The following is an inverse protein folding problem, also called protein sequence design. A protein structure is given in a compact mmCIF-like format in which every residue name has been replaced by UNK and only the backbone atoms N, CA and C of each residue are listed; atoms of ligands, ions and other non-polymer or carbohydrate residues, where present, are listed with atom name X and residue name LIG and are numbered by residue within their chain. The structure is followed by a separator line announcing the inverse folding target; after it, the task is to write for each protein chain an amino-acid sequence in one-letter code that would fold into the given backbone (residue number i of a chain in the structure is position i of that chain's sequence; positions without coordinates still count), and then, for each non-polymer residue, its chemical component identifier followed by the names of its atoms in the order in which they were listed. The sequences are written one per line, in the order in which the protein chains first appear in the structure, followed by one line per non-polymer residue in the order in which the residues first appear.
data_IF_838963372363
#
_entry.id   IF_838963372363
#
_cell.length_a   1.000
_cell.length_b   1.000
_cell.length_c   1.000
_cell.angle_alpha   90.00
_cell.angle_beta   90.00
_cell.angle_gamma   90.00
#
_symmetry.space_group_name_H-M   'P 1'
#
loop_
_entity.id
_entity.type
_entity.pdbx_description
1 polymer ?
#
# COMPACT_ATOMS: atom_id res chain seq x y z
N UNK A 1 16.71 -14.06 6.53
CA UNK A 1 16.51 -13.84 5.18
C UNK A 1 16.50 -14.58 3.89
N UNK A 2 15.09 -14.98 3.55
CA UNK A 2 14.65 -15.78 2.60
C UNK A 2 14.94 -15.28 1.09
N UNK A 3 16.39 -15.70 0.17
CA UNK A 3 16.58 -14.78 -0.81
C UNK A 3 15.45 -14.29 -1.99
N UNK A 4 15.12 -13.78 -2.46
CA UNK A 4 14.14 -13.88 -3.85
C UNK A 4 14.11 -14.49 -4.58
N UNK A 5 13.20 -15.50 -4.52
CA UNK A 5 13.32 -16.56 -5.66
C UNK A 5 12.33 -16.44 -6.83
N UNK A 6 12.87 -15.82 -7.42
CA UNK A 6 11.99 -15.48 -9.35
C UNK A 6 11.15 -15.95 -9.81
N UNK A 7 10.25 -16.63 -10.16
CA UNK A 7 9.08 -17.53 -10.78
C UNK A 7 9.66 -17.83 -12.32
N UNK A 8 9.50 -19.14 -12.63
CA UNK A 8 9.96 -19.50 -13.93
C UNK A 8 9.46 -18.78 -14.91
N UNK A 9 10.31 -18.35 -16.04
CA UNK A 9 10.10 -17.91 -17.17
C UNK A 9 9.12 -17.71 -17.71
N UNK A 10 7.93 -19.01 -17.90
CA UNK A 10 6.52 -18.97 -18.36
C UNK A 10 5.72 -18.15 -17.38
N UNK A 11 5.84 -18.14 -16.31
CA UNK A 11 5.20 -17.43 -15.01
C UNK A 11 5.52 -16.10 -15.19
N UNK A 12 6.96 -15.51 -15.44
CA UNK A 12 7.06 -14.01 -15.18
C UNK A 12 6.82 -13.38 -16.69
N UNK A 13 6.74 -14.12 -17.17
CA UNK A 13 6.10 -13.59 -18.77
C UNK A 13 4.70 -13.40 -18.56
N UNK A 14 3.81 -14.56 -18.19
CA UNK A 14 2.50 -13.89 -17.53
C UNK A 14 2.27 -12.87 -16.53
N UNK A 15 2.80 -12.49 -16.21
CA UNK A 15 2.94 -11.67 -15.00
C UNK A 15 2.86 -10.37 -15.24
N UNK A 16 3.90 -10.21 -16.10
CA UNK A 16 4.62 -9.22 -16.77
C UNK A 16 3.61 -8.77 -17.86
N UNK A 17 2.84 -9.73 -18.37
CA UNK A 17 1.84 -9.18 -19.31
C UNK A 17 0.87 -8.95 -18.65
N UNK A 18 0.19 -9.28 -17.20
CA UNK A 18 -0.96 -8.68 -16.73
C UNK A 18 -0.83 -7.44 -16.47
N UNK A 19 0.57 -7.14 -15.89
CA UNK A 19 1.05 -6.06 -15.18
C UNK A 19 0.63 -4.77 -16.61
N UNK A 20 1.02 -5.37 -17.85
CA UNK A 20 1.09 -4.01 -19.08
C UNK A 20 0.11 -4.16 -19.22
N UNK A 21 -0.85 -5.20 -19.04
CA UNK A 21 -2.51 -5.37 -19.39
C UNK A 21 -3.56 -4.16 -18.39
N UNK A 22 -3.16 -4.33 -17.11
CA UNK A 22 -3.72 -3.78 -16.24
C UNK A 22 -2.98 -1.96 -15.74
N UNK A 23 -1.89 -2.17 -16.33
CA UNK A 23 -1.01 -0.22 -16.24
C UNK A 23 -1.83 0.21 -17.91
N UNK A 24 -2.61 -0.50 -18.58
CA UNK A 24 -3.02 0.24 -19.75
C UNK A 24 -4.35 0.55 -19.54
N UNK A 25 -5.43 0.20 -18.17
CA UNK A 25 -6.41 0.65 -18.01
C UNK A 25 -6.79 1.91 -17.38
N UNK A 26 -7.77 2.67 -17.87
CA UNK A 26 -8.28 3.73 -18.33
C UNK A 26 -8.00 4.49 -16.22
N UNK A 27 -8.31 3.34 -15.82
CA UNK A 27 -7.91 4.02 -14.19
C UNK A 27 -7.44 2.41 -13.16
N UNK A 28 -6.35 2.12 -13.76
CA UNK A 28 -5.46 1.01 -13.29
C UNK A 28 -5.44 0.79 -11.46
N UNK A 29 -6.15 -0.68 -11.66
CA UNK A 29 -5.79 -0.81 -9.73
C UNK A 29 -4.30 -1.04 -8.93
N UNK A 30 -4.03 -0.21 -8.40
CA UNK A 30 -2.81 -0.05 -7.69
C UNK A 30 -2.39 -0.91 -6.89
N UNK A 31 -3.43 -1.68 -6.17
CA UNK A 31 -3.41 -2.97 -5.54
C UNK A 31 -2.53 -3.81 -6.18
N UNK A 32 -3.61 -4.48 -7.32
CA UNK A 32 -2.83 -4.88 -8.21
C UNK A 32 -1.48 -5.17 -8.98
N UNK A 33 -1.39 -4.03 -9.39
CA UNK A 33 -0.46 -3.51 -9.84
C UNK A 33 1.00 -4.12 -9.35
N UNK A 34 0.73 -3.40 -7.74
CA UNK A 34 1.73 -3.67 -6.65
C UNK A 34 2.11 -5.21 -6.52
N UNK A 35 0.77 -5.69 -6.47
CA UNK A 35 1.04 -7.31 -6.41
C UNK A 35 1.40 -8.17 -7.50
N UNK A 36 1.43 -8.14 -8.87
CA UNK A 36 2.25 -8.37 -9.97
C UNK A 36 3.81 -7.95 -9.68
N UNK A 37 3.70 -6.95 -9.50
CA UNK A 37 5.45 -6.45 -8.98
C UNK A 37 6.16 -7.73 -7.84
N UNK A 38 5.56 -7.64 -7.12
CA UNK A 38 5.78 -8.58 -5.97
C UNK A 38 5.84 -10.07 -6.02
N UNK A 39 4.85 -10.24 -7.10
CA UNK A 39 5.14 -11.75 -7.35
C UNK A 39 6.32 -12.15 -8.70
N UNK A 40 6.56 -11.23 -9.47
CA UNK A 40 8.33 -11.22 -10.22
C UNK A 40 8.84 -10.85 -9.46
N UNK A 41 9.26 -10.35 -8.15
CA UNK A 41 10.43 -10.63 -7.44
C UNK A 41 10.36 -11.35 -6.75
N UNK A 42 9.03 -12.29 -6.30
CA UNK A 42 8.93 -13.38 -5.01
C UNK A 42 8.32 -14.29 -6.09
N UNK A 43 8.59 -15.55 -6.05
CA UNK A 43 8.09 -16.40 -6.97
C UNK A 43 6.80 -17.43 -6.15
N UNK A 44 7.47 -16.80 -4.83
CA UNK A 44 6.24 -17.73 -3.56
C UNK A 44 4.91 -17.17 -3.58
N UNK A 45 4.69 -16.24 -3.85
CA UNK A 45 3.22 -15.04 -3.99
C UNK A 45 2.46 -15.71 -4.99
N UNK A 46 1.60 -16.60 -4.89
CA UNK A 46 0.88 -16.68 -5.75
C UNK A 46 -0.81 -16.05 -5.68
N UNK A 47 -1.47 -16.57 -6.10
CA UNK A 47 -2.91 -15.92 -6.12
C UNK A 47 -3.35 -15.90 -5.02
N UNK A 48 -3.70 -16.96 -4.02
CA UNK A 48 -4.36 -17.44 -2.92
C UNK A 48 -3.14 -15.88 -1.70
N UNK A 49 -2.24 -15.56 -2.18
CA UNK A 49 -1.74 -15.17 -1.75
C UNK A 49 -1.38 -13.61 -1.72
N UNK A 50 -2.17 -13.18 -2.93
CA UNK A 50 -2.75 -11.86 -3.79
C UNK A 50 -3.80 -11.49 -3.22
N UNK A 51 -4.94 -12.83 -2.96
CA UNK A 51 -6.13 -12.25 -2.83
C UNK A 51 -6.02 -12.29 -0.84
N UNK A 52 -5.17 -12.59 -0.43
CA UNK A 52 -5.05 -12.24 0.49
C UNK A 52 -5.15 -10.98 1.25
N UNK A 53 -4.40 -10.13 0.66
CA UNK A 53 -4.04 -9.00 0.83
C UNK A 53 -4.82 -8.11 0.35
N UNK A 54 -5.85 -8.27 -0.73
CA UNK A 54 -6.93 -7.81 -1.09
C UNK A 54 -8.12 -7.76 0.06
N UNK A 55 -8.32 -9.32 0.97
CA UNK A 55 -9.10 -9.37 1.85
C UNK A 55 -8.47 -8.57 2.97
N UNK A 56 -7.05 -8.40 3.37
CA UNK A 56 -6.95 -7.61 4.35
C UNK A 56 -7.10 -6.07 4.26
N UNK A 57 -6.71 -5.55 2.78
CA UNK A 57 -6.90 -4.33 2.54
C UNK A 57 -8.63 -3.75 2.88
N UNK A 58 -9.41 -4.57 2.53
CA UNK A 58 -11.09 -4.67 2.77
C UNK A 58 -11.42 -4.67 4.15
N UNK A 59 -10.53 -5.75 5.06
CA UNK A 59 -11.19 -5.88 6.26
C UNK A 59 -10.41 -4.58 6.87
N UNK A 60 -9.35 -3.98 6.61
CA UNK A 60 -8.73 -2.67 7.25
C UNK A 60 -9.78 -1.56 6.99
N UNK A 61 -9.96 -1.61 5.46
CA UNK A 61 -11.27 -0.66 5.07
C UNK A 61 -12.39 -0.39 6.18
N UNK A 62 -12.73 -1.60 6.01
CA UNK A 62 -14.29 -1.98 7.01
C UNK A 62 -14.32 -1.47 8.92
N UNK A 63 -13.01 -1.19 9.09
CA UNK A 63 -12.91 -1.03 10.42
C UNK A 63 -13.03 0.92 10.22
N UNK A 64 -12.56 1.39 9.39
CA UNK A 64 -12.96 2.77 9.34
C UNK A 64 -13.99 3.15 9.58
N UNK A 65 -14.77 4.63 10.15
CA UNK A 65 -15.82 4.76 10.32
C UNK A 65 -16.25 5.57 9.03
N UNK A 66 -17.94 4.82 9.26
CA UNK A 66 -18.32 5.94 7.38
C UNK A 66 -18.34 7.30 7.40
N UNK A 67 -17.84 7.69 6.49
CA UNK A 67 -17.74 9.29 6.01
C UNK A 67 -17.35 9.88 7.21
N UNK A 68 -16.31 9.96 8.06
CA UNK A 68 -15.79 11.07 9.05
C UNK A 68 -15.62 12.58 8.38
N UNK A 69 -16.59 13.37 9.04
CA UNK A 69 -17.00 14.57 7.89
C UNK A 69 -16.21 15.81 8.12
N UNK A 70 -14.53 15.56 7.87
CA UNK A 70 -13.54 16.40 7.47
C UNK A 70 -12.14 15.34 6.94
N UNK A 71 -11.23 16.44 6.02
CA UNK A 71 -10.02 15.48 6.13
C UNK A 71 -9.10 15.38 7.49
N UNK A 72 -9.11 16.17 8.05
CA UNK A 72 -8.58 15.64 9.54
C UNK A 72 -9.51 14.65 10.29
N UNK A 73 -10.67 14.32 10.26
CA UNK A 73 -11.25 13.29 10.85
C UNK A 73 -10.71 12.21 9.94
N UNK A 74 -10.79 12.08 8.81
CA UNK A 74 -10.13 11.00 8.10
C UNK A 74 -8.59 10.96 8.17
N UNK A 75 -7.59 12.12 8.34
CA UNK A 75 -6.26 11.74 8.93
C UNK A 75 -5.79 11.02 10.34
N UNK A 76 -6.63 11.33 11.41
CA UNK A 76 -7.14 10.76 12.86
C UNK A 76 -7.68 9.22 12.89
N UNK A 77 -8.54 9.30 11.91
CA UNK A 77 -8.84 7.40 11.62
C UNK A 77 -8.16 6.65 11.53
N UNK A 78 -7.06 7.35 10.36
CA UNK A 78 -6.05 6.69 9.33
C UNK A 78 -4.83 6.32 10.25
N UNK A 79 -4.45 7.34 11.18
CA UNK A 79 -3.44 7.64 12.01
C UNK A 79 -3.65 6.10 13.35
N UNK A 80 -5.13 6.69 14.31
CA UNK A 80 -5.47 5.87 14.78
C UNK A 80 -5.36 4.13 14.55
N UNK A 81 -5.82 3.76 13.57
CA UNK A 81 -6.15 2.47 13.02
C UNK A 81 -4.97 1.81 12.45
N UNK A 82 -4.09 2.61 11.46
CA UNK A 82 -3.12 2.00 11.08
C UNK A 82 -1.86 2.18 11.45
N UNK A 83 -1.63 3.43 11.88
CA UNK A 83 -0.02 3.49 12.33
C UNK A 83 -0.19 3.05 14.18
N UNK A 84 -1.25 3.79 14.96
CA UNK A 84 -1.17 2.96 16.49
C UNK A 84 -1.96 1.80 16.63
N UNK A 85 -2.53 1.16 16.27
CA UNK A 85 -3.66 -0.25 16.32
C UNK A 85 -2.86 -1.02 15.86
N UNK A 86 -2.65 -1.21 14.04
CA UNK A 86 -2.24 -1.97 13.80
C UNK A 86 0.05 -1.83 13.14
N UNK A 87 0.08 -0.57 13.88
CA UNK A 87 1.88 -0.89 13.82
C UNK A 87 2.29 -0.47 12.74
N UNK A 88 1.14 -0.21 11.17
CA UNK A 88 1.92 0.35 10.09
C UNK A 88 2.81 1.56 10.52
N UNK A 89 4.13 1.15 9.99
CA UNK A 89 5.57 2.30 9.78
C UNK A 89 6.76 1.59 9.31
N UNK A 90 7.91 2.49 9.54
CA UNK A 90 9.06 2.04 8.87
C UNK A 90 10.20 2.54 9.77
N UNK A 91 11.10 2.19 9.68
CA UNK A 91 12.55 2.59 10.11
C UNK A 91 13.45 2.84 8.93
N UNK A 92 14.77 3.47 9.58
CA UNK A 92 15.77 3.27 8.76
C UNK A 92 16.53 2.47 8.08
N UNK A 93 16.27 0.88 9.02
CA UNK A 93 16.87 0.03 8.64
C UNK A 93 15.93 -0.74 7.68
N UNK A 94 14.84 -0.61 7.39
CA UNK A 94 13.85 -0.90 5.56
C UNK A 94 14.30 -0.34 4.89
N UNK A 95 14.99 0.21 4.39
CA UNK A 95 15.58 0.56 3.30
C UNK A 95 16.92 -0.27 2.33
N UNK A 96 17.17 -1.33 3.57
CA UNK A 96 18.31 -1.77 3.06
C UNK A 96 18.01 -3.49 2.77
N UNK A 97 15.83 -3.75 3.32
CA UNK A 97 15.37 -4.46 3.10
C UNK A 97 14.48 -4.77 1.66
N UNK A 98 14.35 -5.78 0.59
CA UNK A 98 13.84 -5.82 0.03
C UNK A 98 12.34 -6.29 -0.23
N UNK A 99 12.12 -6.95 1.03
CA UNK A 99 10.63 -7.11 1.51
C UNK A 99 9.80 -5.57 1.79
N UNK A 100 10.67 -4.93 2.29
CA UNK A 100 10.39 -3.39 2.72
C UNK A 100 9.83 -2.52 1.33
N UNK A 101 9.95 -3.51 0.17
CA UNK A 101 9.61 -2.66 -0.61
C UNK A 101 8.70 -3.79 -1.81
N UNK A 102 8.07 -4.81 -1.36
CA UNK A 102 6.85 -5.96 -1.72
C UNK A 102 5.48 -5.24 -0.94
N UNK A 103 4.87 -4.97 -1.70
CA UNK A 103 3.50 -5.04 -0.91
C UNK A 103 2.49 -5.81 -0.02
N UNK A 104 2.71 -7.22 -0.48
CA UNK A 104 2.39 -8.69 0.46
C UNK A 104 3.19 -8.84 1.61
N UNK A 105 4.29 -8.15 1.41
CA UNK A 105 5.53 -8.20 2.89
C UNK A 105 5.28 -7.28 3.33
N UNK A 106 4.71 -5.94 3.07
CA UNK A 106 4.65 -4.73 4.18
C UNK A 106 3.38 -4.85 4.20
N UNK A 107 2.44 -5.45 3.92
CA UNK A 107 0.88 -5.68 4.76
C UNK A 107 1.37 -6.76 5.52
N UNK A 108 1.67 -7.94 5.18
CA UNK A 108 2.37 -9.13 6.18
C UNK A 108 2.69 -8.56 7.66
N UNK A 109 3.94 -7.68 7.67
CA UNK A 109 4.82 -7.43 8.39
C UNK A 109 4.81 -5.80 9.26
N UNK A 110 3.21 -5.21 8.46
CA UNK A 110 3.43 -3.97 8.62
C UNK A 110 4.26 -2.87 9.10
N UNK A 111 5.67 -3.42 8.11
CA UNK A 111 6.95 -2.71 7.85
C UNK A 111 7.26 -2.23 6.67
N UNK A 112 7.45 -1.48 5.92
CA UNK A 112 7.54 -0.97 4.36
C UNK A 112 8.70 0.04 4.55
N UNK A 113 8.59 0.83 3.21
CA UNK A 113 9.20 1.99 2.69
C UNK A 113 8.34 2.82 2.66
N UNK A 114 8.18 3.93 2.66
CA UNK A 114 7.24 5.36 2.74
C UNK A 114 6.30 5.01 1.58
N UNK A 115 7.39 4.79 0.32
CA UNK A 115 6.15 4.63 -1.02
C UNK A 115 4.83 3.34 -0.84
N UNK A 116 5.80 2.51 0.04
CA UNK A 116 4.70 1.22 -0.21
C UNK A 116 3.67 1.12 1.13
N UNK A 117 4.44 1.93 1.91
CA UNK A 117 3.30 2.71 3.24
C UNK A 117 2.44 3.24 2.64
N UNK A 118 2.53 4.50 2.23
CA UNK A 118 1.81 5.09 1.47
C UNK A 118 0.36 4.28 0.55
N UNK A 119 0.74 3.39 -0.13
CA UNK A 119 -0.23 2.36 -1.13
C UNK A 119 -0.93 1.62 -0.25
N UNK A 120 -0.69 1.21 1.13
CA UNK A 120 -1.41 0.70 1.90
C UNK A 120 -2.28 1.47 2.36
N UNK A 121 -2.14 2.94 2.81
CA UNK A 121 -3.03 4.17 3.29
C UNK A 121 -4.04 4.23 2.27
N UNK A 122 -3.50 4.82 1.33
CA UNK A 122 -4.70 5.22 0.10
C UNK A 122 -5.48 4.09 0.05
N UNK A 123 -4.79 2.61 -0.56
CA UNK A 123 -6.08 1.99 -0.57
C UNK A 123 -6.75 1.13 0.30
N UNK A 124 -6.42 1.80 1.75
CA UNK A 124 -7.30 1.31 2.62
C UNK A 124 -8.68 2.29 3.23
N UNK A 125 -8.00 3.36 2.48
CA UNK A 125 -8.72 5.00 2.81
C UNK A 125 -9.89 5.05 1.59
N UNK A 126 -9.06 4.82 0.36
CA UNK A 126 -9.92 4.66 -0.51
C UNK A 126 -11.37 4.06 -0.75
N UNK A 127 -10.83 2.53 -0.09
CA UNK A 127 -12.41 1.00 -0.06
C UNK A 127 -13.58 1.82 1.47
N UNK A 128 -12.72 2.68 2.21
CA UNK A 128 -13.62 3.39 2.83
C UNK A 128 -13.92 4.54 2.22
N UNK A 129 -13.71 4.52 0.80
CA UNK A 129 -14.37 6.32 0.20
C UNK A 129 -13.60 7.36 0.85
N UNK A 130 -12.60 7.57 1.35
CA UNK A 130 -11.90 8.92 1.73
C UNK A 130 -11.64 9.32 -0.16
N UNK A 131 -11.19 11.10 -0.01
CA UNK A 131 -11.01 11.26 -0.67
C UNK A 131 -9.05 11.23 -0.78
N UNK A 132 -8.68 10.60 -1.28
CA UNK A 132 -7.21 10.44 -1.32
C UNK A 132 -6.10 10.24 -2.03
N UNK A 133 -4.90 10.62 -2.21
CA UNK A 133 -3.93 10.73 -2.78
C UNK A 133 -2.26 10.96 -2.18
N UNK A 134 -1.39 10.33 -2.92
CA UNK A 134 -0.37 10.84 -3.04
C UNK A 134 0.85 11.74 -3.25
N UNK A 135 1.04 11.92 -2.37
CA UNK A 135 2.27 13.57 -2.38
C UNK A 135 3.80 12.98 -2.25
N UNK A 136 4.53 12.94 -3.76
CA UNK A 136 6.13 12.89 -3.63
C UNK A 136 6.83 14.38 -2.88
N UNK A 137 7.56 14.05 -2.24
CA UNK A 137 8.49 14.75 -1.38
C UNK A 137 9.60 14.79 -1.86
N UNK A 138 10.71 15.81 -2.11
CA UNK A 138 12.31 15.15 -2.28
C UNK A 138 12.96 13.99 -0.84
N UNK A 139 12.90 12.49 -1.53
CA UNK A 139 12.85 11.69 -0.93
C UNK A 139 12.28 10.93 -0.17
N UNK A 140 11.22 11.40 0.19
CA UNK A 140 10.36 10.81 0.61
C UNK A 140 8.32 10.85 0.07
N UNK A 141 7.55 10.03 0.53
CA UNK A 141 6.08 10.26 0.05
C UNK A 141 5.42 10.12 1.17
N UNK A 142 4.34 11.02 1.11
CA UNK A 142 2.79 10.86 2.32
C UNK A 142 1.74 10.78 1.54
N UNK A 143 0.80 11.06 1.99
CA UNK A 143 -0.74 10.54 1.29
C UNK A 143 -1.37 11.79 2.01
N UNK A 144 -2.02 12.58 0.90
CA UNK A 144 -2.93 14.22 0.85
C UNK A 144 -4.06 13.28 1.31
N UNK A 145 -4.80 13.87 2.37
CA UNK A 145 -6.42 13.74 2.45
C UNK A 145 -6.77 14.86 1.82
N UNK A 146 -8.57 15.01 1.32
CA UNK A 146 -9.39 16.25 1.27
C UNK A 146 -9.14 16.78 -0.15
N UNK A 147 -9.64 18.04 -0.70
CA UNK A 147 -8.67 18.47 -1.88
C UNK A 147 -7.89 19.42 -1.52
N UNK A 148 -6.89 19.73 -2.89
CA UNK A 148 -5.94 20.02 -2.76
C UNK A 148 -5.78 21.46 -1.81
N UNK A 149 -6.36 21.94 -2.08
CA UNK A 149 -6.20 23.42 -1.19
C UNK A 149 -6.15 23.61 0.18
N UNK A 150 -6.90 22.67 0.56
CA UNK A 150 -7.23 22.21 1.99
C UNK A 150 -7.26 20.88 2.60
N UNK A 151 -6.08 20.25 1.89
CA UNK A 151 -5.81 18.46 2.55
C UNK A 151 -5.22 18.72 3.72
N UNK A 152 -5.14 17.82 4.26
CA UNK A 152 -4.27 16.85 5.45
C UNK A 152 -3.39 16.33 4.97
N UNK A 153 -1.87 16.33 4.97
CA UNK A 153 -1.06 15.33 5.15
C UNK A 153 -0.58 14.52 6.53
N UNK A 154 -0.48 13.17 5.85
CA UNK A 154 0.06 12.42 7.21
C UNK A 154 1.32 11.34 6.27
N UNK A 155 1.62 11.37 7.13
CA UNK A 155 2.87 10.51 6.78
C UNK A 155 3.07 9.42 7.03
N UNK A 156 2.84 7.83 6.69
CA UNK A 156 2.45 6.29 6.71
C UNK A 156 4.19 6.41 7.11
N UNK A 157 4.65 6.41 6.87
CA UNK A 157 6.17 6.39 7.60
C UNK A 157 6.71 6.18 9.11
N UNK A 158 6.22 7.51 9.51
CA UNK A 158 6.24 7.55 10.85
C UNK A 158 4.89 7.43 11.33
N UNK A 159 3.48 6.71 10.57
CA UNK A 159 2.16 5.94 11.12
C UNK A 159 1.34 6.94 11.15
N UNK A 160 1.35 8.42 10.34
CA UNK A 160 0.34 9.21 10.62
C UNK A 160 0.88 10.36 10.69
N UNK A 161 2.31 10.88 11.95
CA UNK A 161 2.74 12.04 12.24
C UNK A 161 2.69 13.23 11.30
#
# INVERSE_FOLDING_TARGET
MRAPHPPPPERSAELRRRFAEEARCERPDLTTLCLLIGAVADGSLDEAGMDAVEVELDRLAGELPYRPGSPRAWALALRDLLGERYGFGGVSDDYQRLESSLLHEVVRRRRGLPILLSVVWMEVARRAGAPVYGVALPGHFVVGIGEVEAQVLADPFDGGG
#
